data_IF_490670406025
#
_entry.id   IF_490670406025
#
_cell.length_a   1.000
_cell.length_b   1.000
_cell.length_c   1.000
_cell.angle_alpha   90.00
_cell.angle_beta   90.00
_cell.angle_gamma   90.00
#
_symmetry.space_group_name_H-M   'P 1'
#
loop_
_entity.id
_entity.type
_entity.pdbx_description
1 polymer ?
#
# COMPACT_ATOMS: atom_id res chain seq x y z
N UNK A 1 54.15 -32.74 -30.03
CA UNK A 1 54.89 -32.83 -28.56
C UNK A 1 53.91 -32.53 -27.55
N UNK A 2 53.58 -33.66 -27.04
CA UNK A 2 53.20 -33.62 -25.44
C UNK A 2 54.05 -33.90 -24.43
N UNK A 3 53.83 -32.85 -23.63
CA UNK A 3 54.46 -33.33 -22.00
C UNK A 3 53.78 -31.97 -20.65
N UNK A 4 52.94 -32.43 -20.01
CA UNK A 4 52.48 -33.46 -18.93
C UNK A 4 51.82 -32.84 -17.92
N UNK A 5 50.46 -33.30 -17.46
CA UNK A 5 49.91 -33.45 -16.05
C UNK A 5 50.66 -33.44 -15.05
N UNK A 6 50.58 -33.36 -13.86
CA UNK A 6 50.83 -33.60 -12.55
C UNK A 6 49.59 -32.95 -11.59
N UNK A 7 48.34 -33.81 -10.94
CA UNK A 7 47.83 -34.03 -10.31
C UNK A 7 48.52 -34.06 -8.76
N UNK A 8 47.52 -33.57 -7.72
CA UNK A 8 47.66 -34.12 -6.56
C UNK A 8 46.31 -34.27 -6.56
N UNK A 9 45.55 -35.56 -5.52
CA UNK A 9 44.36 -36.07 -5.50
C UNK A 9 45.05 -36.59 -3.88
N UNK A 10 43.95 -36.96 -3.66
CA UNK A 10 43.59 -36.12 -1.78
C UNK A 10 43.74 -37.41 -0.71
N UNK A 11 43.90 -36.45 0.15
CA UNK A 11 43.36 -37.13 2.14
C UNK A 11 43.13 -36.35 2.63
N UNK A 12 41.38 -36.62 3.34
CA UNK A 12 41.07 -36.45 4.76
C UNK A 12 41.75 -35.61 5.74
N UNK A 13 41.24 -34.53 6.06
CA UNK A 13 40.11 -35.15 7.40
C UNK A 13 39.63 -33.55 7.61
N UNK A 14 37.94 -33.86 8.23
CA UNK A 14 37.11 -33.01 8.60
C UNK A 14 37.40 -32.61 10.33
N UNK A 15 36.57 -31.69 10.83
CA UNK A 15 35.36 -32.07 11.83
C UNK A 15 34.48 -30.72 11.28
N UNK A 16 33.49 -31.49 11.24
CA UNK A 16 32.09 -30.65 11.29
C UNK A 16 31.92 -29.54 12.68
N UNK A 17 31.48 -28.55 11.69
CA UNK A 17 30.44 -27.67 12.31
C UNK A 17 29.52 -27.46 11.68
N UNK A 18 28.46 -28.08 12.88
CA UNK A 18 27.03 -27.96 12.58
C UNK A 18 26.59 -26.45 13.07
N UNK A 19 26.25 -25.89 11.68
CA UNK A 19 25.19 -24.61 12.21
C UNK A 19 23.93 -25.20 12.86
N UNK A 20 23.58 -24.58 13.75
CA UNK A 20 22.70 -24.92 14.77
C UNK A 20 21.68 -24.18 13.47
N UNK A 21 20.75 -24.60 13.04
CA UNK A 21 19.46 -24.41 12.86
C UNK A 21 18.23 -24.36 14.20
N UNK A 22 18.04 -22.78 14.69
CA UNK A 22 17.18 -22.76 15.41
C UNK A 22 15.98 -23.11 14.83
N UNK A 23 15.59 -23.87 15.50
CA UNK A 23 14.29 -24.94 15.19
C UNK A 23 13.00 -23.48 15.59
N UNK A 24 12.54 -23.36 14.31
CA UNK A 24 11.02 -22.44 14.52
C UNK A 24 10.13 -23.43 14.20
N UNK A 25 9.32 -24.01 15.31
CA UNK A 25 8.32 -25.06 15.45
C UNK A 25 7.44 -24.78 14.19
N UNK A 26 7.01 -26.08 13.35
CA UNK A 26 6.51 -26.41 12.62
C UNK A 26 4.60 -25.75 12.90
N UNK A 27 4.32 -25.12 11.83
CA UNK A 27 2.39 -24.51 12.01
C UNK A 27 1.86 -25.91 12.03
N UNK A 28 0.91 -26.36 12.85
CA UNK A 28 -0.43 -27.49 12.50
C UNK A 28 -0.73 -27.60 10.99
N UNK A 29 0.20 -28.58 10.68
CA UNK A 29 -1.16 -29.61 9.77
C UNK A 29 -2.67 -29.27 9.86
N UNK A 30 -3.21 -28.92 9.35
CA UNK A 30 -4.98 -28.46 9.54
C UNK A 30 -5.41 -28.80 7.84
N UNK A 31 -6.49 -30.23 7.91
CA UNK A 31 -6.95 -30.76 6.87
C UNK A 31 -7.67 -29.69 5.85
N UNK A 32 -7.78 -30.03 4.36
CA UNK A 32 -8.28 -29.58 3.73
C UNK A 32 -9.48 -29.56 3.69
N UNK A 33 -10.63 -28.40 3.66
CA UNK A 33 -12.08 -28.56 3.57
C UNK A 33 -12.23 -27.98 1.94
N UNK A 34 -13.79 -28.71 1.72
CA UNK A 34 -14.35 -28.83 0.21
C UNK A 34 -14.88 -27.54 -0.52
N UNK A 35 -14.70 -27.51 -1.78
CA UNK A 35 -14.80 -27.04 -2.42
C UNK A 35 -16.53 -25.79 -2.52
N UNK A 36 -16.66 -25.00 -2.91
CA UNK A 36 -17.69 -24.20 -3.03
C UNK A 36 -18.51 -22.96 -2.09
N UNK A 37 -18.21 -21.52 -2.21
CA UNK A 37 -18.55 -20.85 -1.74
C UNK A 37 -19.06 -19.89 -2.48
N UNK A 38 -19.92 -19.42 -3.00
CA UNK A 38 -20.56 -18.62 -4.05
C UNK A 38 -20.54 -16.80 -3.43
N UNK A 39 -20.11 -16.22 -3.58
CA UNK A 39 -20.10 -14.55 -3.47
C UNK A 39 -21.66 -14.65 -3.33
N UNK A 40 -21.71 -14.06 -1.88
CA UNK A 40 -22.61 -13.09 -1.57
C UNK A 40 -22.83 -11.96 -1.15
N UNK A 41 -22.83 -10.78 -2.15
CA UNK A 41 -22.80 -9.91 -2.13
C UNK A 41 -24.36 -9.31 -1.21
N UNK A 42 -24.06 -8.78 0.39
CA UNK A 42 -25.07 -8.16 1.08
C UNK A 42 -24.69 -6.33 0.59
N UNK A 43 -25.73 -6.47 -0.24
CA UNK A 43 -26.21 -4.94 -0.58
C UNK A 43 -26.70 -4.19 0.67
N UNK A 44 -26.23 -2.95 1.41
CA UNK A 44 -27.00 -1.98 2.08
C UNK A 44 -28.25 -1.18 1.55
N UNK A 45 -28.91 -1.48 1.95
CA UNK A 45 -30.20 -0.66 1.68
C UNK A 45 -30.35 1.01 2.18
N UNK A 46 -30.54 1.55 1.29
CA UNK A 46 -30.49 3.48 1.48
C UNK A 46 -31.27 3.58 2.51
N UNK A 47 -31.54 3.98 3.82
CA UNK A 47 -32.30 4.33 4.90
C UNK A 47 -32.17 5.35 4.80
N UNK A 48 -33.34 6.45 5.05
CA UNK A 48 -34.11 7.66 5.38
C UNK A 48 -33.61 8.23 6.82
N UNK A 49 -32.58 7.85 7.14
CA UNK A 49 -32.19 8.46 8.49
C UNK A 49 -31.91 9.48 8.89
N UNK A 50 -32.73 10.57 9.61
CA UNK A 50 -31.78 11.57 9.97
C UNK A 50 -30.71 11.42 10.56
N UNK A 51 -29.80 12.21 10.44
CA UNK A 51 -28.24 11.90 10.61
C UNK A 51 -27.69 11.22 12.20
N UNK A 52 -27.02 10.44 11.93
CA UNK A 52 -26.81 9.84 13.45
C UNK A 52 -26.22 10.97 14.28
N UNK A 53 -26.25 11.55 15.21
CA UNK A 53 -25.78 12.27 16.20
C UNK A 53 -23.86 11.74 16.61
N UNK A 54 -23.59 10.42 16.54
CA UNK A 54 -22.91 10.21 16.56
C UNK A 54 -21.68 10.31 15.14
N UNK A 55 -22.06 9.82 13.88
CA UNK A 55 -21.38 10.49 12.84
C UNK A 55 -21.10 11.92 13.16
N UNK A 56 -21.98 13.12 13.24
CA UNK A 56 -22.00 14.52 13.26
C UNK A 56 -20.90 14.84 14.07
N UNK A 57 -20.50 14.10 15.92
CA UNK A 57 -19.95 14.60 16.58
C UNK A 57 -18.26 13.72 15.69
N UNK A 58 -18.09 12.70 14.90
CA UNK A 58 -16.89 12.42 14.39
C UNK A 58 -16.81 13.57 13.25
N UNK A 59 -17.94 13.64 12.44
CA UNK A 59 -17.13 14.80 11.24
C UNK A 59 -16.47 16.24 11.86
N UNK A 60 -17.49 16.69 13.43
CA UNK A 60 -16.40 17.77 14.17
C UNK A 60 -14.74 17.86 14.47
N UNK A 61 -15.07 16.13 15.01
CA UNK A 61 -13.63 15.62 15.51
C UNK A 61 -12.40 16.07 14.52
N UNK A 62 -12.77 14.95 13.12
CA UNK A 62 -11.95 15.23 12.37
C UNK A 62 -11.63 15.95 11.53
N UNK A 63 -12.75 17.38 11.26
CA UNK A 63 -12.37 18.68 11.02
C UNK A 63 -11.20 19.26 11.51
N UNK A 64 -11.97 19.37 13.49
CA UNK A 64 -10.80 19.85 14.53
C UNK A 64 -9.49 19.21 13.93
N UNK A 65 -9.24 18.05 13.95
CA UNK A 65 -7.47 17.27 13.97
C UNK A 65 -7.24 17.90 12.62
N UNK A 66 -7.69 17.82 11.46
CA UNK A 66 -7.38 17.98 10.23
C UNK A 66 -6.76 19.36 10.14
N UNK A 67 -7.75 20.48 10.92
CA UNK A 67 -7.10 22.00 10.95
C UNK A 67 -6.33 22.23 12.04
N UNK A 68 -5.61 21.23 12.94
CA UNK A 68 -4.33 21.59 13.78
C UNK A 68 -3.16 21.72 13.22
N UNK A 69 -2.18 22.83 13.79
CA UNK A 69 -1.05 22.91 13.16
C UNK A 69 -0.34 21.35 13.05
N UNK A 70 -0.39 20.65 13.70
CA UNK A 70 0.35 19.38 13.58
C UNK A 70 -0.44 18.70 12.01
N UNK A 71 -1.62 18.67 11.64
CA UNK A 71 -1.54 18.56 10.54
C UNK A 71 -1.41 19.10 9.07
N UNK A 72 -0.70 20.50 9.02
CA UNK A 72 -0.46 21.50 8.26
C UNK A 72 0.77 21.13 7.53
N UNK A 73 1.57 20.29 8.10
CA UNK A 73 3.49 19.63 8.07
C UNK A 73 3.45 19.92 6.36
N UNK A 74 2.73 19.25 5.69
CA UNK A 74 2.71 19.36 4.32
C UNK A 74 1.36 19.86 3.72
N UNK A 75 0.54 20.88 3.54
CA UNK A 75 -0.34 21.65 3.28
C UNK A 75 -0.09 22.70 1.87
N UNK A 76 1.21 23.58 2.67
CA UNK A 76 1.30 24.19 1.39
C UNK A 76 2.38 23.52 0.52
N UNK A 77 2.89 22.39 0.62
CA UNK A 77 3.93 21.58 -0.13
C UNK A 77 2.81 20.95 -1.80
N UNK A 78 1.79 20.61 -0.92
CA UNK A 78 0.41 20.16 -1.53
C UNK A 78 0.11 21.06 -2.65
N UNK A 79 -0.18 22.11 -2.26
CA UNK A 79 -1.11 23.46 -2.69
C UNK A 79 -0.13 24.18 -3.64
N UNK A 80 0.84 23.97 -3.35
CA UNK A 80 1.98 25.04 -4.65
C UNK A 80 1.94 23.69 -5.70
N UNK A 81 1.84 22.44 -5.41
CA UNK A 81 1.78 21.52 -6.37
C UNK A 81 0.48 21.61 -6.98
N UNK A 82 -0.23 21.82 -6.75
CA UNK A 82 -1.94 22.30 -7.37
C UNK A 82 -2.09 23.54 -8.02
N UNK A 83 -1.37 24.65 -7.42
CA UNK A 83 -1.05 26.09 -7.99
C UNK A 83 -0.45 25.92 -9.07
N UNK A 84 0.84 25.64 -9.55
CA UNK A 84 1.79 25.43 -10.26
C UNK A 84 1.23 24.72 -11.40
N UNK A 85 0.36 23.71 -11.36
CA UNK A 85 -0.59 22.19 -12.20
C UNK A 85 -1.79 22.79 -12.78
N UNK A 86 -2.65 24.11 -12.50
CA UNK A 86 -4.06 24.04 -12.34
C UNK A 86 -4.70 22.98 -13.49
N UNK A 87 -4.08 22.94 -14.22
CA UNK A 87 -5.01 21.66 -15.27
C UNK A 87 -4.59 20.41 -14.38
N UNK A 88 -3.55 20.46 -13.83
CA UNK A 88 -3.57 18.75 -13.00
C UNK A 88 -4.71 18.26 -12.55
N UNK A 89 -5.52 17.07 -12.96
CA UNK A 89 -6.64 17.05 -11.88
C UNK A 89 -7.06 15.52 -11.33
N UNK A 90 -5.30 14.70 -10.24
CA UNK A 90 -5.86 13.71 -10.68
C UNK A 90 -7.06 12.74 -9.63
N UNK A 91 -7.34 11.52 -9.89
CA UNK A 91 -8.42 11.01 -9.34
C UNK A 91 -7.92 10.08 -7.90
N UNK A 92 -6.86 10.00 -7.82
CA UNK A 92 -5.69 8.85 -7.45
C UNK A 92 -4.55 9.57 -6.97
N UNK A 93 -3.74 9.62 -5.87
CA UNK A 93 -2.67 9.44 -4.89
C UNK A 93 -1.81 8.70 -4.90
N UNK A 94 -0.86 8.66 -5.36
CA UNK A 94 -0.05 7.31 -5.20
C UNK A 94 0.67 7.61 -4.10
N UNK A 95 0.96 6.83 -2.69
CA UNK A 95 1.77 7.22 -1.74
C UNK A 95 2.86 5.85 -1.44
N UNK A 96 3.99 6.39 -0.96
CA UNK A 96 5.09 5.50 -0.59
C UNK A 96 6.01 6.18 0.48
N UNK A 97 6.17 5.33 1.39
CA UNK A 97 7.41 5.44 2.30
C UNK A 97 8.97 4.86 2.21
N UNK A 98 9.80 5.54 1.98
CA UNK A 98 10.58 5.12 1.66
C UNK A 98 11.99 5.63 3.00
N UNK A 99 13.18 4.80 2.82
CA UNK A 99 14.29 5.36 3.43
C UNK A 99 15.81 4.70 2.32
N UNK A 100 16.92 5.30 3.04
CA UNK A 100 17.71 4.65 2.11
C UNK A 100 18.13 3.25 1.74
N UNK A 101 17.98 2.22 3.45
CA UNK A 101 18.29 1.05 3.15
C UNK A 101 17.13 0.41 1.90
N UNK A 102 15.92 0.91 1.54
CA UNK A 102 14.85 0.23 0.46
C UNK A 102 14.99 1.34 -0.45
N UNK A 103 16.37 2.04 -0.87
CA UNK A 103 16.71 3.07 -2.22
C UNK A 103 16.07 2.64 -3.62
N UNK A 104 17.02 0.76 -3.30
CA UNK A 104 17.06 0.01 -4.73
C UNK A 104 15.50 -0.71 -5.14
N UNK A 105 15.00 -1.13 -3.73
CA UNK A 105 13.31 -1.10 -3.84
C UNK A 105 12.44 -0.49 -4.36
N UNK A 106 12.77 0.97 -3.87
CA UNK A 106 12.38 2.18 -4.60
C UNK A 106 12.21 2.47 -5.62
N UNK A 107 13.59 1.82 -6.28
CA UNK A 107 14.04 2.39 -8.09
C UNK A 107 13.29 1.35 -8.59
N UNK A 108 13.27 -0.18 -8.28
CA UNK A 108 12.35 -1.11 -8.90
C UNK A 108 11.57 -0.82 -8.74
N UNK A 109 10.25 -0.46 -7.93
CA UNK A 109 8.68 -0.22 -7.75
C UNK A 109 8.52 1.12 -8.81
N UNK A 110 9.45 2.22 -8.68
CA UNK A 110 9.40 3.23 -9.72
C UNK A 110 9.18 2.97 -10.65
N UNK A 111 10.28 1.81 -11.47
CA UNK A 111 10.31 1.03 -12.89
C UNK A 111 9.06 0.99 -13.50
N UNK A 112 8.41 -0.42 -12.62
CA UNK A 112 6.88 -0.73 -12.80
C UNK A 112 6.32 0.13 -12.92
N UNK A 113 6.11 0.92 -11.77
CA UNK A 113 5.25 2.19 -12.24
C UNK A 113 5.16 2.86 -13.28
N UNK A 114 6.27 3.63 -13.65
CA UNK A 114 6.53 4.07 -14.98
C UNK A 114 5.81 2.95 -16.21
N UNK A 115 6.43 1.96 -16.15
CA UNK A 115 6.03 0.83 -16.82
C UNK A 115 4.75 0.89 -17.38
N UNK A 116 4.22 0.43 -15.99
CA UNK A 116 2.64 0.28 -16.07
C UNK A 116 1.69 1.63 -16.54
N UNK A 117 1.81 2.66 -15.86
CA UNK A 117 1.38 4.42 -16.26
C UNK A 117 1.58 4.28 -17.19
N UNK A 118 2.67 4.40 -18.34
CA UNK A 118 3.50 4.70 -19.90
C UNK A 118 1.97 4.61 -20.92
N UNK A 119 1.20 3.23 -20.48
CA UNK A 119 0.09 2.64 -21.02
C UNK A 119 -1.25 3.04 -21.04
N UNK A 120 -1.02 4.24 -19.96
CA UNK A 120 -2.63 5.01 -19.71
C UNK A 120 -2.20 6.08 -19.78
N UNK A 121 -2.12 6.72 -20.55
CA UNK A 121 -2.65 8.29 -21.23
C UNK A 121 -4.08 9.36 -20.74
N UNK A 122 -4.81 8.78 -19.97
CA UNK A 122 -6.10 9.45 -19.79
C UNK A 122 -5.97 9.43 -18.25
N UNK A 123 -5.27 8.62 -17.42
CA UNK A 123 -5.30 9.18 -15.87
C UNK A 123 -3.58 8.72 -15.26
N UNK A 124 -3.54 10.22 -14.79
CA UNK A 124 -2.09 10.18 -14.32
C UNK A 124 -2.22 10.66 -12.98
N UNK A 125 -2.18 9.48 -11.47
CA UNK A 125 -1.62 10.18 -10.73
C UNK A 125 -0.89 10.96 -9.74
N UNK A 126 -1.33 11.80 -9.05
CA UNK A 126 -0.28 12.49 -8.12
C UNK A 126 0.80 11.67 -7.35
N UNK A 127 2.03 11.20 -7.66
CA UNK A 127 2.97 10.48 -6.93
C UNK A 127 3.41 10.89 -5.91
N UNK A 128 3.06 10.73 -4.27
CA UNK A 128 3.78 11.13 -3.24
C UNK A 128 4.78 10.53 -2.57
N UNK A 129 6.02 10.52 -2.60
CA UNK A 129 6.83 9.68 -1.94
C UNK A 129 7.66 10.52 -0.91
N UNK A 130 7.20 9.56 0.39
CA UNK A 130 7.55 10.18 1.72
C UNK A 130 9.01 9.69 2.03
N UNK A 131 10.01 10.48 2.38
CA UNK A 131 11.14 10.49 2.52
C UNK A 131 11.87 10.13 4.52
N UNK A 132 12.10 9.00 4.87
CA UNK A 132 12.11 8.42 5.79
C UNK A 132 13.06 8.89 6.63
N UNK A 133 14.04 9.13 6.06
CA UNK A 133 15.37 9.89 6.17
C UNK A 133 16.28 10.95 5.49
N UNK A 134 17.23 11.66 5.54
CA UNK A 134 17.44 12.57 5.34
C UNK A 134 18.62 12.31 3.83
N UNK A 135 18.77 11.12 3.57
CA UNK A 135 20.25 10.53 2.70
C UNK A 135 18.65 10.49 2.16
N UNK A 136 18.09 9.91 2.01
CA UNK A 136 16.90 9.52 0.75
C UNK A 136 16.08 10.76 0.54
N UNK A 137 15.57 11.78 1.35
CA UNK A 137 15.28 13.08 0.97
C UNK A 137 16.05 13.45 -0.05
N UNK A 138 17.23 13.65 -0.16
CA UNK A 138 17.96 14.39 -0.78
C UNK A 138 18.19 13.46 -2.20
N UNK A 139 18.78 12.48 -2.15
CA UNK A 139 18.37 11.28 -3.48
C UNK A 139 17.20 11.37 -4.14
N UNK A 140 16.30 11.01 -3.43
CA UNK A 140 14.70 11.50 -4.62
C UNK A 140 14.88 12.87 -5.26
N UNK A 141 14.82 14.09 -3.99
CA UNK A 141 14.59 15.35 -4.41
C UNK A 141 16.06 15.46 -5.53
N UNK A 142 16.83 14.73 -5.80
CA UNK A 142 17.61 14.71 -7.02
C UNK A 142 17.32 13.89 -7.91
N UNK A 143 16.78 12.34 -7.93
CA UNK A 143 16.49 12.28 -8.78
C UNK A 143 15.34 12.14 -9.68
N UNK A 144 13.75 12.34 -8.72
CA UNK A 144 12.46 13.07 -9.34
C UNK A 144 12.59 14.37 -9.72
N UNK A 145 13.76 15.40 -9.64
CA UNK A 145 13.37 17.01 -10.07
C UNK A 145 13.29 16.53 -11.30
N UNK A 146 13.67 15.83 -12.18
CA UNK A 146 12.97 15.66 -13.69
C UNK A 146 12.26 14.80 -14.08
N UNK A 147 11.37 14.12 -13.21
CA UNK A 147 10.52 13.05 -13.28
C UNK A 147 9.17 14.25 -13.12
N UNK A 148 8.09 14.76 -14.23
CA UNK A 148 6.94 14.90 -13.95
C UNK A 148 6.30 15.74 -13.29
N UNK A 149 5.70 16.74 -13.93
CA UNK A 149 4.87 17.55 -13.27
C UNK A 149 3.85 17.36 -11.83
N UNK A 150 4.15 15.91 -11.64
CA UNK A 150 2.88 14.79 -10.86
C UNK A 150 3.11 14.40 -9.45
N UNK A 151 4.72 14.81 -9.00
CA UNK A 151 5.32 14.31 -8.00
C UNK A 151 6.01 14.99 -7.32
N UNK A 152 5.63 14.45 -6.10
CA UNK A 152 6.13 15.43 -4.60
C UNK A 152 6.77 14.10 -3.99
N UNK A 153 8.16 14.81 -3.49
CA UNK A 153 8.60 14.64 -2.60
C UNK A 153 8.59 15.23 -0.98
N UNK A 154 8.04 14.39 0.35
CA UNK A 154 7.73 15.07 1.47
C UNK A 154 8.81 14.04 2.37
N UNK A 155 9.06 14.91 2.99
CA UNK A 155 10.03 14.60 4.49
C UNK A 155 9.22 13.78 5.41
N UNK A 156 9.68 12.76 6.48
CA UNK A 156 8.95 11.94 6.96
C UNK A 156 8.73 12.59 8.78
N UNK A 157 7.86 12.00 9.12
CA UNK A 157 6.88 13.02 10.36
C UNK A 157 7.63 13.06 11.51
N UNK A 158 8.59 12.75 11.53
CA UNK A 158 9.79 12.87 13.06
C UNK A 158 11.23 13.70 12.21
N UNK A 159 10.58 15.20 12.59
CA UNK A 159 12.23 16.07 11.71
C UNK A 159 13.21 15.99 12.25
N UNK A 160 13.77 14.41 13.06
CA UNK A 160 14.79 14.21 13.44
C UNK A 160 15.33 12.98 12.18
N UNK A 161 15.33 13.46 10.99
CA UNK A 161 16.11 12.93 10.07
C UNK A 161 17.13 12.70 10.56
N UNK A 162 17.35 11.57 11.63
CA UNK A 162 18.40 10.54 11.73
C UNK A 162 18.89 9.62 10.80
N UNK A 163 20.27 10.13 9.86
CA UNK A 163 20.79 8.90 9.16
C UNK A 163 20.38 7.47 9.09
N UNK A 164 19.31 6.72 8.61
CA UNK A 164 19.56 5.25 8.76
C UNK A 164 19.71 4.88 7.55
N UNK A 165 21.00 4.57 7.47
CA UNK A 165 21.78 4.24 5.91
C UNK A 165 21.30 2.51 5.62
N UNK A 166 20.53 2.04 6.51
CA UNK A 166 20.82 0.33 6.33
C UNK A 166 18.65 -0.11 6.74
N UNK A 167 18.60 -0.96 5.65
CA UNK A 167 17.44 -1.67 5.73
C UNK A 167 17.45 -1.90 7.12
N UNK A 168 16.37 -1.78 8.05
CA UNK A 168 16.15 -2.12 9.22
C UNK A 168 15.81 -3.49 9.61
N UNK A 169 16.20 -4.05 10.44
CA UNK A 169 15.96 -5.52 11.11
C UNK A 169 14.36 -5.51 11.03
N UNK A 170 13.57 -6.18 10.67
CA UNK A 170 12.28 -7.24 10.76
C UNK A 170 11.99 -6.81 12.28
N UNK A 171 10.82 -6.37 12.63
CA UNK A 171 10.78 -6.29 14.29
C UNK A 171 11.48 -5.38 15.39
N UNK A 172 12.67 -5.18 14.74
CA UNK A 172 13.47 -3.85 15.60
C UNK A 172 12.45 -2.75 16.09
N UNK A 173 13.28 -2.17 17.28
CA UNK A 173 12.46 -0.96 17.70
C UNK A 173 12.62 0.10 16.64
N UNK A 174 13.61 0.63 15.82
CA UNK A 174 13.45 0.98 15.10
C UNK A 174 12.95 0.90 13.25
N UNK A 175 12.46 -0.33 13.33
CA UNK A 175 11.45 -0.73 12.28
C UNK A 175 10.18 -0.78 12.95
N UNK A 176 9.94 -1.04 13.98
CA UNK A 176 8.22 -0.33 14.59
C UNK A 176 8.44 0.89 14.53
N UNK A 177 8.95 1.60 14.97
CA UNK A 177 9.07 3.45 14.73
C UNK A 177 8.59 3.71 13.10
N UNK A 178 9.66 3.17 12.39
CA UNK A 178 9.29 3.28 10.93
C UNK A 178 7.62 3.22 10.50
N UNK A 179 7.41 1.39 10.78
CA UNK A 179 6.05 0.98 10.25
C UNK A 179 4.87 1.63 10.74
N UNK A 180 5.23 2.50 12.25
CA UNK A 180 4.26 3.18 12.89
C UNK A 180 3.67 4.48 12.26
N UNK A 181 4.64 4.92 11.94
CA UNK A 181 4.94 6.57 11.12
C UNK A 181 3.36 6.41 10.29
N UNK A 182 3.22 5.14 9.72
CA UNK A 182 2.26 5.14 8.45
C UNK A 182 1.02 5.65 8.54
N UNK A 183 0.01 5.43 9.60
CA UNK A 183 -0.76 5.95 10.55
C UNK A 183 -0.46 7.69 10.03
N UNK A 184 -0.09 8.03 10.72
CA UNK A 184 0.23 9.44 10.84
C UNK A 184 1.05 10.48 9.42
N UNK A 185 1.24 9.15 8.62
CA UNK A 185 1.54 9.76 7.20
C UNK A 185 0.05 9.62 6.30
N UNK A 186 -0.56 8.92 6.54
CA UNK A 186 -1.89 8.93 5.85
C UNK A 186 -2.82 9.63 6.47
N UNK A 187 -2.73 10.24 7.13
CA UNK A 187 -3.54 11.35 8.09
C UNK A 187 -3.37 12.75 7.45
N UNK A 188 -1.94 12.57 8.04
CA UNK A 188 -1.32 14.32 7.29
C UNK A 188 -1.90 14.35 5.65
N UNK A 189 -1.50 13.30 4.89
CA UNK A 189 -2.07 13.59 3.41
C UNK A 189 -3.73 13.99 3.31
N UNK A 190 -4.28 12.94 4.07
CA UNK A 190 -5.94 12.74 3.92
C UNK A 190 -6.48 14.12 4.62
N UNK A 191 -5.96 14.68 5.31
CA UNK A 191 -6.24 16.17 5.75
C UNK A 191 -5.64 17.59 5.22
N UNK A 192 -4.40 16.96 4.38
CA UNK A 192 -4.19 18.25 3.33
C UNK A 192 -4.77 17.87 1.88
N UNK A 193 -5.03 16.82 1.79
CA UNK A 193 -6.12 16.68 0.42
C UNK A 193 -7.46 17.09 0.74
N UNK A 194 -7.93 17.00 1.55
CA UNK A 194 -9.70 16.97 2.09
C UNK A 194 -9.80 18.41 1.76
N UNK A 195 -9.26 19.51 1.56
CA UNK A 195 -9.45 21.05 2.08
C UNK A 195 -9.45 21.28 3.35
N UNK A 196 -8.88 22.89 3.87
CA UNK A 196 -9.56 22.74 4.71
C UNK A 196 -10.67 23.98 4.84
N UNK A 197 -11.74 23.44 5.31
CA UNK A 197 -13.11 23.71 5.02
C UNK A 197 -12.99 25.06 5.32
N UNK A 198 -13.03 26.03 4.77
CA UNK A 198 -12.78 27.85 4.47
C UNK A 198 -12.82 28.47 3.56
N UNK A 199 -12.63 27.82 2.18
CA UNK A 199 -12.38 28.67 0.96
C UNK A 199 -14.18 28.70 0.06
N UNK A 200 -14.97 29.79 -0.26
CA UNK A 200 -15.76 29.91 -1.18
C UNK A 200 -15.43 30.03 -2.46
N UNK A 201 -13.93 29.57 -2.95
CA UNK A 201 -13.70 29.58 -4.26
C UNK A 201 -13.38 27.69 -4.77
N UNK A 202 -14.41 27.83 -6.40
CA UNK A 202 -14.32 26.39 -7.19
C UNK A 202 -13.06 25.46 -7.01
N UNK A 203 -12.21 25.94 -7.08
CA UNK A 203 -11.43 24.97 -6.66
C UNK A 203 -10.51 24.00 -5.79
N UNK A 204 -11.65 24.21 -4.84
CA UNK A 204 -11.70 22.95 -3.54
C UNK A 204 -11.99 21.88 -3.87
N UNK A 205 -13.11 21.66 -4.81
CA UNK A 205 -13.69 20.54 -5.09
C UNK A 205 -13.31 19.44 -5.96
N UNK A 206 -12.07 19.73 -6.53
CA UNK A 206 -11.07 18.90 -6.92
C UNK A 206 -10.38 18.23 -5.96
N UNK A 207 -9.40 18.81 -4.89
CA UNK A 207 -8.74 17.63 -3.98
C UNK A 207 -9.25 17.07 -3.14
N UNK A 208 -10.54 17.39 -2.35
CA UNK A 208 -11.59 16.92 -1.87
C UNK A 208 -12.01 14.92 -2.65
N UNK A 209 -11.95 14.76 -3.45
CA UNK A 209 -11.88 13.56 -4.00
C UNK A 209 -10.84 12.53 -4.70
N UNK A 210 -9.66 13.04 -4.10
CA UNK A 210 -8.73 12.66 -4.34
C UNK A 210 -8.31 11.68 -3.50
N UNK A 211 -8.20 9.59 -4.43
CA UNK A 211 -8.18 8.51 -3.09
C UNK A 211 -6.89 8.45 -3.02
N UNK A 212 -6.55 8.56 -1.97
CA UNK A 212 -4.97 7.75 -1.56
C UNK A 212 -4.73 6.44 -1.96
N UNK A 213 -4.01 5.83 -2.48
CA UNK A 213 -3.45 4.30 -2.71
C UNK A 213 -2.24 4.32 -1.93
N UNK A 214 -2.11 3.87 -0.69
CA UNK A 214 -0.68 3.30 -0.10
C UNK A 214 0.10 2.21 -0.97
N UNK A 215 1.38 2.42 -1.08
CA UNK A 215 1.99 1.07 -1.37
C UNK A 215 3.33 0.55 -0.77
N UNK A 216 3.63 -0.32 0.13
CA UNK A 216 4.80 -0.73 0.48
C UNK A 216 5.85 -0.99 -1.08
N UNK A 217 7.49 -0.74 -0.92
CA UNK A 217 7.97 -0.83 -2.18
C UNK A 217 8.43 -1.52 -2.36
N UNK A 218 8.58 -2.72 -1.75
CA UNK A 218 8.27 -4.03 -2.14
C UNK A 218 7.08 -5.14 -2.84
N UNK A 219 5.91 -4.24 -3.07
CA UNK A 219 4.97 -4.58 -3.93
C UNK A 219 5.16 -4.09 -5.31
N UNK A 220 5.16 -4.71 -6.29
CA UNK A 220 5.39 -4.28 -7.65
C UNK A 220 3.98 -4.55 -8.61
N UNK A 221 3.99 -3.16 -9.40
CA UNK A 221 2.68 -3.28 -10.81
C UNK A 221 3.46 -3.89 -11.74
N UNK A 222 2.47 -4.97 -11.83
CA UNK A 222 2.76 -5.76 -13.02
C UNK A 222 1.28 -5.47 -14.07
N UNK A 223 0.63 -4.89 -13.85
CA UNK A 223 -0.38 -4.07 -14.21
C UNK A 223 -1.05 -2.77 -13.81
N UNK A 224 -1.82 -2.02 -14.55
CA UNK A 224 -2.78 -0.33 -13.81
C UNK A 224 -3.63 -0.89 -12.70
N UNK A 225 -3.47 -0.19 -11.58
CA UNK A 225 -4.65 -0.96 -10.19
C UNK A 225 -5.41 -0.35 -10.01
N UNK A 226 -5.55 1.21 -10.63
CA UNK A 226 -6.83 1.92 -11.12
C UNK A 226 -8.16 1.54 -11.76
N UNK A 227 -8.27 0.63 -12.83
CA UNK A 227 -9.21 0.35 -13.58
C UNK A 227 -9.92 -0.49 -12.50
N UNK A 228 -9.30 -1.46 -11.61
CA UNK A 228 -10.03 -2.51 -10.14
C UNK A 228 -10.10 -1.82 -9.45
N UNK A 229 -9.14 -0.65 -8.96
CA UNK A 229 -9.59 -0.04 -7.30
C UNK A 229 -10.80 0.69 -8.11
N UNK A 230 -11.44 1.46 -8.87
CA UNK A 230 -12.97 1.86 -9.57
C UNK A 230 -13.80 0.98 -9.32
N UNK A 231 -13.15 -0.07 -10.25
CA UNK A 231 -14.45 -0.93 -10.31
C UNK A 231 -14.91 -1.32 -8.90
N UNK A 232 -14.18 -1.55 -7.48
CA UNK A 232 -14.58 -1.91 -6.49
C UNK A 232 -15.10 -0.80 -5.89
N UNK A 233 -14.54 0.69 -5.87
CA UNK A 233 -15.19 1.52 -5.57
C UNK A 233 -16.57 1.72 -5.84
N UNK A 234 -16.73 1.96 -6.91
CA UNK A 234 -17.73 2.53 -7.43
C UNK A 234 -18.63 1.73 -8.50
N UNK A 235 -18.21 0.37 -8.89
CA UNK A 235 -19.24 -0.82 -9.72
C UNK A 235 -18.51 -0.86 -10.87
N UNK A 236 -19.20 -1.54 -11.41
CA UNK A 236 -18.70 -1.96 -13.09
C UNK A 236 -20.10 -1.11 -13.85
N UNK A 237 -19.61 0.12 -14.55
CA UNK A 237 -21.11 0.56 -15.32
C UNK A 237 -21.06 -0.65 -16.30
N UNK A 238 -21.69 -1.51 -16.28
CA UNK A 238 -21.87 -2.65 -17.80
C UNK A 238 -23.93 -1.96 -18.11
N UNK A 239 -24.24 -0.51 -17.92
CA UNK A 239 -25.02 -0.04 -18.75
C UNK A 239 -24.06 0.39 -20.27
N UNK A 240 -24.49 -0.83 -20.87
CA UNK A 240 -24.01 -0.14 -22.71
C UNK A 240 -24.62 1.08 -23.55
N UNK A 241 -24.76 2.31 -22.70
CA UNK A 241 -25.18 3.37 -23.43
C UNK A 241 -23.43 4.28 -23.05
N UNK A 242 -23.44 3.71 -24.73
CA UNK A 242 -21.66 4.39 -25.48
C UNK A 242 -21.93 5.91 -24.84
N UNK A 243 -22.27 6.21 -23.98
CA UNK A 243 -22.22 8.06 -23.16
C UNK A 243 -21.02 7.66 -22.12
N UNK A 244 -20.28 8.80 -22.21
CA UNK A 244 -19.01 9.28 -21.19
C UNK A 244 -19.79 8.64 -19.54
N UNK A 245 -18.88 8.10 -19.17
CA UNK A 245 -18.55 8.13 -17.57
C UNK A 245 -18.90 9.98 -17.37
N UNK A 246 -20.27 9.86 -16.32
CA UNK A 246 -20.59 11.37 -16.20
C UNK A 246 -20.11 11.33 -14.18
N UNK A 247 -18.75 11.56 -14.82
CA UNK A 247 -18.20 11.71 -13.38
C UNK A 247 -18.61 12.66 -12.59
N UNK A 248 -19.58 13.34 -12.74
CA UNK A 248 -20.25 14.58 -12.17
C UNK A 248 -21.16 14.12 -11.42
N UNK A 249 -21.62 12.83 -11.67
CA UNK A 249 -22.88 11.90 -10.85
C UNK A 249 -22.22 11.55 -9.54
N UNK A 250 -21.97 11.93 -8.80
CA UNK A 250 -20.65 11.73 -7.75
C UNK A 250 -21.54 10.23 -7.06
N UNK A 251 -20.60 9.25 -7.13
CA UNK A 251 -21.24 8.23 -6.90
C UNK A 251 -20.93 7.74 -5.30
N UNK A 252 -20.97 7.88 -4.13
CA UNK A 252 -20.54 7.93 -2.86
C UNK A 252 -19.64 6.45 -3.32
N UNK A 253 -18.30 6.51 -2.63
CA UNK A 253 -17.94 5.11 -2.82
C UNK A 253 -18.42 3.94 -2.07
N UNK A 254 -18.13 2.60 -2.69
CA UNK A 254 -18.96 0.93 -1.86
C UNK A 254 -18.45 1.18 -0.65
N UNK A 255 -16.69 1.59 -0.40
CA UNK A 255 -15.81 1.46 0.65
C UNK A 255 -15.22 2.62 0.90
N UNK A 256 -14.97 2.99 2.45
CA UNK A 256 -14.23 3.87 2.74
C UNK A 256 -12.23 3.68 2.79
N UNK A 257 -12.25 2.41 3.27
CA UNK A 257 -11.12 1.53 3.12
C UNK A 257 -10.88 0.29 1.84
N UNK A 258 -10.23 -0.05 1.06
CA UNK A 258 -9.88 -1.05 0.11
C UNK A 258 -8.51 -1.47 0.81
N UNK A 259 -8.28 -2.95 0.80
CA UNK A 259 -6.87 -3.39 1.50
C UNK A 259 -6.47 -5.05 0.69
N UNK A 260 -5.28 -4.96 0.12
CA UNK A 260 -5.05 -6.58 -0.15
C UNK A 260 -5.19 -7.56 0.97
N UNK A 261 -5.53 -8.27 0.48
CA UNK A 261 -6.17 -9.56 1.65
C UNK A 261 -4.98 -10.54 1.92
N UNK A 262 -4.52 -11.02 2.94
CA UNK A 262 -3.38 -12.08 3.59
C UNK A 262 -3.76 -13.30 3.44
N UNK A 263 -4.84 -13.56 4.25
CA UNK A 263 -5.51 -14.79 4.54
C UNK A 263 -6.96 -14.30 4.99
N UNK A 264 -7.94 -15.23 3.71
CA UNK A 264 -9.50 -15.36 4.34
C UNK A 264 -9.11 -16.54 5.39
N UNK A 265 -9.82 -16.14 6.78
CA UNK A 265 -9.59 -16.54 7.64
C UNK A 265 -8.93 -16.80 8.42
N UNK A 266 -7.95 -15.99 8.89
CA UNK A 266 -6.83 -15.99 9.75
C UNK A 266 -7.47 -15.54 11.39
N UNK A 267 -7.85 -16.43 11.90
CA UNK A 267 -8.47 -17.22 13.31
C UNK A 267 -9.42 -16.73 13.51
N UNK A 268 -10.48 -17.10 12.24
CA UNK A 268 -11.83 -16.85 12.04
C UNK A 268 -12.16 -15.79 11.77
N UNK A 269 -11.12 -14.58 11.61
CA UNK A 269 -11.49 -13.12 10.66
C UNK A 269 -11.79 -13.68 9.50
N UNK A 270 -12.70 -13.21 8.78
CA UNK A 270 -13.37 -13.40 7.49
C UNK A 270 -12.40 -13.28 6.67
N UNK A 271 -11.68 -11.96 6.86
CA UNK A 271 -10.07 -11.04 5.74
C UNK A 271 -9.50 -10.29 6.68
N UNK A 272 -8.57 -11.00 6.72
CA UNK A 272 -7.41 -10.31 7.01
C UNK A 272 -6.33 -9.41 6.08
N UNK A 273 -6.65 -8.43 6.46
CA UNK A 273 -5.82 -7.44 5.34
C UNK A 273 -4.80 -6.84 5.10
N UNK A 274 -3.71 -6.75 4.24
CA UNK A 274 -2.52 -6.43 4.38
C UNK A 274 -2.55 -5.11 4.41
N UNK A 275 -1.52 -4.41 5.16
CA UNK A 275 -1.29 -2.86 5.11
C UNK A 275 -0.13 -2.43 4.17
N UNK A 276 0.67 -3.28 3.28
CA UNK A 276 1.42 -3.08 2.42
C UNK A 276 0.47 -2.55 0.97
N UNK A 277 -0.57 -2.69 0.83
CA UNK A 277 -1.44 -1.74 -0.86
C UNK A 277 -2.97 -1.62 0.38
N UNK A 278 -3.23 -0.33 0.35
CA UNK A 278 -4.49 0.25 0.25
C UNK A 278 -5.39 1.19 -0.26
N UNK A 279 -6.48 1.24 -0.75
CA UNK A 279 -6.49 2.39 -1.80
C UNK A 279 -7.87 2.67 -0.51
N UNK A 280 -7.83 4.26 0.13
CA UNK A 280 -8.54 5.08 0.97
C UNK A 280 -8.75 6.49 0.44
N UNK A 281 -10.60 6.32 0.69
CA UNK A 281 -11.03 7.28 0.15
C UNK A 281 -11.57 8.60 1.41
N UNK A 282 -11.74 9.76 0.84
CA UNK A 282 -11.24 11.08 1.86
C UNK A 282 -12.98 11.07 2.42
N UNK A 283 -13.29 10.38 3.19
CA UNK A 283 -14.21 10.39 4.16
C UNK A 283 -13.78 10.42 5.26
N UNK A 284 -15.08 11.16 6.11
CA UNK A 284 -14.80 11.35 7.66
C UNK A 284 -14.79 10.42 8.60
N UNK A 285 -15.02 8.85 8.24
CA UNK A 285 -15.14 7.69 8.72
C UNK A 285 -13.75 7.50 8.30
N UNK A 286 -12.73 7.51 7.15
CA UNK A 286 -11.93 7.52 6.83
C UNK A 286 -10.54 7.96 7.70
N UNK A 287 -10.78 9.07 7.56
CA UNK A 287 -9.94 10.10 8.72
C UNK A 287 -10.43 9.82 10.37
N UNK A 288 -11.54 9.38 10.58
CA UNK A 288 -11.69 8.72 12.43
C UNK A 288 -10.77 7.40 12.82
N UNK A 289 -10.80 6.75 11.43
CA UNK A 289 -10.12 5.68 11.25
C UNK A 289 -8.98 5.51 11.30
N UNK A 290 -8.14 6.75 10.60
CA UNK A 290 -6.65 7.31 10.90
C UNK A 290 -6.57 7.69 12.59
N UNK A 291 -7.14 8.28 12.78
CA UNK A 291 -7.06 9.01 13.81
C UNK A 291 -6.46 7.91 15.04
N UNK A 292 -7.49 6.84 15.10
CA UNK A 292 -7.28 6.14 16.23
C UNK A 292 -6.10 4.95 15.66
N UNK A 293 -6.31 4.78 14.58
CA UNK A 293 -4.87 3.77 14.12
C UNK A 293 -3.86 4.51 14.29
N UNK A 294 -3.55 5.92 14.49
CA UNK A 294 -2.26 6.43 14.34
C UNK A 294 -2.08 6.47 16.29
N UNK A 295 -3.13 7.19 16.80
CA UNK A 295 -3.36 6.97 18.18
C UNK A 295 -3.48 5.65 19.17
N UNK A 296 -3.14 4.56 18.51
CA UNK A 296 -2.97 3.32 18.98
C UNK A 296 -1.70 2.71 18.78
N UNK A 297 -1.16 3.02 17.31
CA UNK A 297 0.43 3.11 16.84
C UNK A 297 1.39 3.86 17.89
N UNK A 298 0.86 5.69 18.51
CA UNK A 298 1.79 6.33 19.03
C UNK A 298 1.77 6.02 20.22
N UNK A 299 0.89 4.78 20.76
CA UNK A 299 0.72 4.64 22.63
C UNK A 299 1.88 3.44 22.42
N UNK A 300 2.40 2.83 22.07
CA UNK A 300 3.43 1.92 21.71
C UNK A 300 3.75 1.41 20.37
N UNK A 301 4.61 1.69 19.95
CA UNK A 301 5.32 1.41 18.34
C UNK A 301 5.18 -0.30 18.48
N UNK A 302 4.66 -0.44 17.31
CA UNK A 302 4.64 -2.24 16.92
C UNK A 302 3.91 -2.27 15.84
N UNK A 303 4.15 -3.27 15.39
CA UNK A 303 3.76 -3.55 13.87
C UNK A 303 2.19 -3.56 13.54
N UNK A 304 1.79 -2.65 12.45
CA UNK A 304 0.92 -1.93 11.93
C UNK A 304 -0.21 -2.63 11.59
N UNK A 305 -0.14 -3.66 11.09
CA UNK A 305 -0.92 -4.59 10.30
C UNK A 305 -1.97 -5.35 11.51
N UNK A 306 -1.19 -6.23 12.81
CA UNK A 306 -2.27 -6.29 13.68
C UNK A 306 -3.51 -5.61 14.39
N UNK A 307 -2.90 -4.31 14.76
CA UNK A 307 -3.86 -2.77 14.94
C UNK A 307 -4.66 -2.77 13.82
N UNK A 308 -4.31 -2.20 13.06
CA UNK A 308 -4.89 -2.15 11.85
C UNK A 308 -6.01 -2.84 11.95
N UNK A 309 -6.14 -4.21 11.40
CA UNK A 309 -7.18 -5.33 11.54
C UNK A 309 -8.01 -5.14 12.69
N UNK A 310 -7.14 -5.20 13.95
CA UNK A 310 -8.36 -5.03 15.02
C UNK A 310 -9.23 -3.98 14.87
N UNK A 311 -8.60 -2.81 14.94
CA UNK A 311 -9.60 -1.43 14.72
C UNK A 311 -10.38 -1.63 13.77
N UNK A 312 -10.26 -2.04 12.35
CA UNK A 312 -11.17 -2.35 11.44
C UNK A 312 -11.99 -2.98 11.86
N UNK A 313 -11.63 -4.12 12.63
CA UNK A 313 -13.39 -4.91 13.18
C UNK A 313 -14.31 -4.03 14.34
N UNK A 314 -13.42 -3.63 15.32
CA UNK A 314 -13.88 -2.60 16.64
C UNK A 314 -14.97 -1.84 15.57
N UNK A 315 -14.31 -1.15 14.89
CA UNK A 315 -15.38 -0.09 14.00
C UNK A 315 -16.27 -0.48 13.00
N UNK A 316 -16.46 -1.73 12.85
CA UNK A 316 -17.50 -1.78 11.96
C UNK A 316 -18.71 -1.45 12.81
N UNK A 317 -19.76 -1.22 12.17
CA UNK A 317 -19.93 -0.71 10.79
C UNK A 317 -20.34 0.51 9.93
N UNK A 318 -19.48 1.37 11.13
CA UNK A 318 -18.96 2.96 11.33
C UNK A 318 -18.24 3.16 9.52
N UNK A 319 -17.29 1.96 9.91
CA UNK A 319 -16.20 1.97 8.52
C UNK A 319 -16.45 1.49 7.35
N UNK A 320 -17.02 1.71 6.33
CA UNK A 320 -16.75 0.45 5.07
C UNK A 320 -15.56 -0.04 4.81
N UNK A 321 -15.29 -1.58 4.70
CA UNK A 321 -14.12 -1.89 4.52
C UNK A 321 -14.54 -2.87 3.23
N UNK A 322 -13.56 -3.22 2.65
CA UNK A 322 -13.36 -4.27 1.57
C UNK A 322 -12.08 -5.18 1.03
N UNK A 323 -11.75 -6.25 1.08
CA UNK A 323 -10.70 -6.69 0.51
C UNK A 323 -11.01 -7.15 -0.80
N UNK A 324 -9.68 -6.67 -1.45
CA UNK A 324 -9.45 -6.68 -2.83
C UNK A 324 -8.74 -8.54 -3.35
N UNK A 325 -9.59 -8.53 -4.44
CA UNK A 325 -9.01 -10.06 -4.80
C UNK A 325 -7.83 -10.37 -4.98
N UNK A 326 -7.47 -11.40 -4.19
CA UNK A 326 -6.13 -12.45 -4.22
C UNK A 326 -5.27 -13.04 -5.76
N UNK A 327 -6.62 -12.68 -7.02
CA UNK A 327 -5.62 -12.74 -8.02
C UNK A 327 -5.18 -11.97 -8.84
N UNK A 328 -5.83 -10.78 -8.60
CA UNK A 328 -5.31 -9.23 -8.82
C UNK A 328 -4.80 -8.85 -7.99
N UNK A 329 -4.29 -8.87 -6.72
CA UNK A 329 -3.99 -8.31 -6.01
C UNK A 329 -3.33 -9.34 -4.83
N UNK A 330 -2.02 -9.92 -5.46
CA UNK A 330 -1.52 -11.33 -4.85
C UNK A 330 -0.72 -10.91 -3.60
N UNK A 331 -0.69 -11.54 -2.31
CA UNK A 331 0.16 -11.89 -1.53
C UNK A 331 1.59 -12.30 -1.58
N UNK A 332 2.16 -12.73 -1.30
CA UNK A 332 3.75 -13.54 -1.63
C UNK A 332 4.03 -14.84 -1.78
N UNK A 333 3.01 -15.42 -0.42
CA UNK A 333 2.81 -16.76 -0.10
C UNK A 333 1.90 -17.45 -1.63
N UNK A 334 1.00 -16.64 -1.85
CA UNK A 334 0.19 -17.39 -3.54
C UNK A 334 1.36 -17.13 -4.70
N UNK A 335 1.82 -15.90 -4.69
CA UNK A 335 2.10 -15.66 -6.02
C UNK A 335 3.51 -16.58 -6.34
N UNK A 336 4.64 -16.49 -5.31
CA UNK A 336 6.16 -16.71 -5.33
C UNK A 336 6.00 -18.60 -4.91
N UNK A 337 4.62 -19.29 -3.99
CA UNK A 337 5.01 -19.95 -3.23
C UNK A 337 3.89 -21.30 -3.90
N UNK A 338 2.70 -21.05 -3.49
CA UNK A 338 1.55 -21.75 -3.70
C UNK A 338 1.14 -21.61 -5.67
N UNK A 339 1.35 -20.90 -6.36
CA UNK A 339 0.57 -20.80 -7.50
C UNK A 339 1.97 -21.69 -8.47
N UNK A 340 3.14 -21.51 -8.07
CA UNK A 340 4.19 -22.27 -8.21
C UNK A 340 4.64 -23.88 -8.08
N UNK A 341 3.75 -23.76 -6.98
CA UNK A 341 4.03 -25.38 -6.92
C UNK A 341 2.40 -26.05 -7.65
N UNK A 342 1.48 -25.27 -7.74
CA UNK A 342 0.39 -25.69 -8.79
C UNK A 342 1.47 -26.10 -9.81
N UNK A 343 2.05 -25.21 -10.60
CA UNK A 343 2.64 -25.15 -11.87
C UNK A 343 1.68 -25.41 -13.52
N UNK A 344 2.44 -25.13 -14.64
CA UNK A 344 1.74 -25.46 -15.63
C UNK A 344 0.99 -24.16 -15.97
N UNK A 345 -0.53 -24.79 -16.28
CA UNK A 345 -1.71 -24.05 -17.30
C UNK A 345 -1.82 -23.04 -15.43
N UNK A 346 -2.49 -23.67 -14.77
CA UNK A 346 -2.93 -22.77 -13.23
C UNK A 346 -2.17 -22.11 -13.25
N UNK A 347 -0.62 -22.01 -12.70
CA UNK A 347 0.16 -20.72 -12.66
C UNK A 347 -0.10 -19.91 -13.73
N UNK A 348 0.11 -20.14 -14.78
CA UNK A 348 0.13 -19.07 -15.83
C UNK A 348 -1.07 -18.36 -15.98
N UNK A 349 -2.29 -18.87 -15.47
CA UNK A 349 -3.75 -17.84 -15.69
C UNK A 349 -3.50 -17.55 -14.54
N UNK A 350 -3.37 -17.74 -13.02
CA UNK A 350 -3.07 -16.87 -12.26
C UNK A 350 -2.20 -15.73 -12.44
N UNK A 351 -0.89 -15.44 -12.42
CA UNK A 351 -0.07 -15.05 -12.60
C UNK A 351 -0.32 -13.79 -13.74
N UNK A 352 -0.99 -14.69 -15.07
CA UNK A 352 -1.29 -12.98 -15.81
C UNK A 352 -2.66 -11.66 -15.39
N UNK A 353 -3.39 -12.84 -14.97
CA UNK A 353 -4.51 -11.89 -14.17
C UNK A 353 -3.73 -11.15 -12.66
N UNK A 354 -2.83 -11.21 -11.86
CA UNK A 354 -2.16 -10.52 -10.94
C UNK A 354 -1.97 -9.10 -11.75
N UNK A 355 -2.58 -7.95 -10.95
CA UNK A 355 -2.01 -6.27 -11.36
C UNK A 355 -1.29 -5.98 -10.13
N UNK A 356 -1.11 -6.42 -9.23
CA UNK A 356 -0.13 -6.31 -8.15
C UNK A 356 0.33 -7.04 -7.48
N UNK A 357 1.77 -7.27 -7.16
CA UNK A 357 2.74 -8.58 -6.59
C UNK A 357 3.17 -8.36 -4.85
N UNK A 358 2.56 -8.08 -4.38
CA UNK A 358 3.23 -8.05 -2.68
C UNK A 358 4.47 -9.57 -2.09
N UNK A 359 5.68 -8.47 -1.87
CA UNK A 359 6.59 -9.71 -1.64
C UNK A 359 6.43 -9.77 -0.13
N UNK A 360 5.66 -9.75 0.53
CA UNK A 360 5.32 -10.68 1.70
C UNK A 360 5.29 -11.65 2.13
N UNK A 361 5.16 -12.12 3.58
CA UNK A 361 6.04 -13.49 3.69
C UNK A 361 6.88 -14.03 3.67
N UNK A 362 8.18 -13.34 3.68
CA UNK A 362 9.78 -13.26 3.49
C UNK A 362 10.03 -12.28 4.10
N UNK A 363 11.52 -11.94 4.91
CA UNK A 363 11.78 -11.26 5.86
C UNK A 363 13.32 -10.87 5.56
N UNK A 364 13.67 -9.85 5.38
CA UNK A 364 15.20 -9.11 5.04
C UNK A 364 15.37 -8.73 3.42
N UNK A 365 15.91 -7.61 3.32
CA UNK A 365 16.22 -6.99 2.32
C UNK A 365 16.84 -8.12 1.47
N UNK A 366 17.95 -8.40 1.66
CA UNK A 366 18.11 -9.72 0.04
C UNK A 366 17.44 -10.61 0.48
N UNK A 367 16.76 -11.33 1.40
CA UNK A 367 15.74 -12.22 0.56
C UNK A 367 14.23 -12.15 -0.38
N UNK A 368 14.36 -10.64 -0.02
CA UNK A 368 13.03 -10.08 -0.86
C UNK A 368 13.20 -10.01 -2.14
N UNK A 369 14.92 -9.13 -2.31
CA UNK A 369 15.51 -8.91 -3.52
C UNK A 369 15.91 -10.20 -4.39
N UNK A 370 16.13 -11.42 -3.98
CA UNK A 370 16.81 -12.37 -4.87
C UNK A 370 15.12 -13.41 -5.37
N UNK A 371 14.05 -13.06 -4.56
CA UNK A 371 13.24 -13.46 -4.95
C UNK A 371 12.38 -13.06 -5.85
N UNK A 372 12.12 -11.73 -6.04
CA UNK A 372 12.12 -10.70 -6.79
C UNK A 372 12.90 -11.22 -8.62
N UNK A 373 14.13 -11.03 -8.46
CA UNK A 373 15.17 -11.40 -9.27
C UNK A 373 14.93 -13.34 -9.85
N UNK A 374 14.71 -13.99 -9.12
CA UNK A 374 14.31 -15.03 -9.12
C UNK A 374 13.08 -15.35 -10.10
N UNK A 375 11.79 -14.25 -9.97
CA UNK A 375 10.68 -13.89 -10.89
C UNK A 375 10.64 -13.22 -11.52
N UNK A 376 11.63 -12.69 -12.00
CA UNK A 376 12.15 -11.37 -13.10
C UNK A 376 10.97 -10.55 -12.87
N UNK A 377 10.79 -10.13 -11.55
CA UNK A 377 10.06 -9.24 -11.01
C UNK A 377 11.38 -8.01 -10.58
N UNK A 378 12.62 -8.32 -10.43
CA UNK A 378 13.48 -7.24 -10.35
C UNK A 378 14.52 -6.31 -11.74
N UNK A 379 14.07 -5.54 -11.88
CA UNK A 379 15.06 -4.41 -12.80
C UNK A 379 16.46 -4.94 -12.96
N UNK A 380 17.16 -5.33 -13.74
CA UNK A 380 17.96 -5.74 -13.98
C UNK A 380 19.05 -5.10 -14.65
#
# INVERSE_FOLDING_TARGET
MALRHVNPSPSDATPNETIALHHVEPTPRIAKPNEKSALRHVNPTPSNATPDKTLLADETLAEKICLSSRRNKWHDSLDRQFEENAEFNPSFAVVLTVNDGYWDFFLNWFHHFIVTMAKNVLEQPLLIVIAEDSIIYEKLTSYLASETRNTIVLPGYDDALNSVSMAENYDSVAYKKLVSSRATHLLNLICSLKGQGGGTNSDQSTKDNIIIVYSDVDAVWVQNPFPYLRAELFGSDTSNDNNSIDMNKQRQPNYDILAAVDDHNYHNVRDYYCTGFLAITPSYASISFLIDWEKELQSNHQLNQPIFNSLLRSSTPMIRHGGLGEIEFAPGRLYFDEWVKEGGSSERQKKSGTVVVHNNYIIGHDAKRIRFEQHGLWIT
#
